data_IF_077252787994
#
_entry.id   IF_077252787994
#
_cell.length_a   1.000
_cell.length_b   1.000
_cell.length_c   1.000
_cell.angle_alpha   90.00
_cell.angle_beta   90.00
_cell.angle_gamma   90.00
#
_symmetry.space_group_name_H-M   'P 1'
#
loop_
_entity.id
_entity.type
_entity.pdbx_description
1 polymer ?
#
# COMPACT_ATOMS: atom_id res chain seq x y z
N UNK A 1 38.05 -22.85 50.14
CA UNK A 1 37.26 -23.85 51.29
C UNK A 1 35.63 -23.22 51.11
N UNK A 2 34.90 -24.20 51.29
CA UNK A 2 33.59 -24.52 51.40
C UNK A 2 32.49 -24.22 50.69
N UNK A 3 31.91 -25.17 50.00
CA UNK A 3 30.67 -24.67 49.85
C UNK A 3 29.90 -24.45 50.79
N UNK A 4 28.17 -24.32 50.86
CA UNK A 4 27.50 -24.90 51.16
C UNK A 4 25.93 -24.87 50.21
N UNK A 5 25.69 -26.33 50.15
CA UNK A 5 24.37 -26.68 49.91
C UNK A 5 23.55 -26.11 50.77
N UNK A 6 22.31 -25.98 50.21
CA UNK A 6 20.90 -25.71 50.47
C UNK A 6 19.72 -25.80 49.91
N UNK A 7 18.56 -26.35 49.70
CA UNK A 7 17.18 -26.69 49.52
C UNK A 7 16.45 -26.32 48.56
N UNK A 8 15.90 -27.22 47.68
CA UNK A 8 15.09 -26.77 46.96
C UNK A 8 14.09 -27.14 47.92
N UNK A 9 13.06 -25.65 47.41
CA UNK A 9 11.96 -25.81 48.05
C UNK A 9 10.88 -25.91 47.04
N UNK A 10 9.92 -26.95 46.53
CA UNK A 10 8.65 -27.16 45.72
C UNK A 10 7.68 -26.77 46.46
N UNK A 11 7.39 -25.27 45.88
CA UNK A 11 5.72 -25.28 46.28
C UNK A 11 4.92 -25.64 45.35
N UNK A 12 4.20 -26.72 45.29
CA UNK A 12 3.04 -26.71 44.11
C UNK A 12 1.75 -25.91 44.32
N UNK A 13 2.25 -24.45 43.57
CA UNK A 13 0.81 -24.01 43.65
C UNK A 13 -0.54 -24.45 42.61
N UNK A 14 -1.55 -24.98 42.59
CA UNK A 14 -2.81 -25.69 42.22
C UNK A 14 -3.51 -24.49 41.66
N UNK A 15 -3.08 -23.86 40.63
CA UNK A 15 -3.92 -22.58 39.74
C UNK A 15 -5.13 -23.96 38.81
N UNK A 16 -6.42 -23.46 40.01
CA UNK A 16 -7.41 -24.25 39.28
C UNK A 16 -8.08 -23.09 38.61
N UNK A 17 -7.75 -23.87 36.69
CA UNK A 17 -8.11 -22.87 35.57
C UNK A 17 -10.18 -22.85 35.75
N UNK A 18 -10.45 -21.63 36.63
CA UNK A 18 -11.79 -20.99 35.61
C UNK A 18 -12.23 -21.30 34.60
N UNK A 19 -12.43 -22.26 33.79
CA UNK A 19 -12.98 -21.80 32.55
C UNK A 19 -14.22 -21.02 32.77
N UNK A 20 -14.13 -19.42 32.63
CA UNK A 20 -14.69 -18.49 32.64
C UNK A 20 -15.85 -18.73 31.22
N UNK A 21 -17.39 -19.57 31.70
CA UNK A 21 -18.58 -19.53 30.69
C UNK A 21 -18.97 -17.90 30.69
N UNK A 22 -18.35 -17.98 29.43
CA UNK A 22 -18.45 -16.27 28.58
C UNK A 22 -20.13 -16.11 28.79
N UNK A 23 -21.42 -16.11 29.76
CA UNK A 23 -22.59 -15.80 28.87
C UNK A 23 -22.98 -14.27 28.71
N UNK A 24 -21.59 -13.46 29.17
CA UNK A 24 -22.17 -12.30 28.19
C UNK A 24 -22.05 -11.94 26.89
N UNK A 25 -22.52 -10.74 26.29
CA UNK A 25 -22.62 -10.31 24.49
C UNK A 25 -21.13 -10.01 24.38
N UNK A 26 -20.97 -11.41 23.18
CA UNK A 26 -19.97 -11.28 22.47
C UNK A 26 -19.38 -9.65 22.31
N UNK A 27 -17.95 -9.07 22.87
CA UNK A 27 -17.43 -7.88 22.29
C UNK A 27 -17.92 -7.56 20.94
N UNK A 28 -19.18 -6.93 20.38
CA UNK A 28 -19.06 -6.52 18.70
C UNK A 28 -17.64 -5.79 18.58
N UNK A 29 -16.71 -6.45 18.11
CA UNK A 29 -15.46 -5.37 16.82
C UNK A 29 -15.95 -4.24 16.67
N UNK A 30 -15.63 -3.37 16.94
CA UNK A 30 -16.07 -1.88 16.39
C UNK A 30 -16.54 -2.21 15.13
N UNK A 31 -17.84 -1.97 14.97
CA UNK A 31 -18.61 -1.27 13.43
C UNK A 31 -17.58 -1.93 12.09
N UNK A 32 -17.92 -2.52 11.87
CA UNK A 32 -17.80 -2.49 10.46
C UNK A 32 -18.08 -1.46 9.73
N UNK A 33 -17.83 -0.33 9.76
CA UNK A 33 -18.60 1.02 9.48
C UNK A 33 -19.31 1.24 8.01
N UNK A 34 -19.91 -0.03 7.15
CA UNK A 34 -20.30 0.05 6.10
C UNK A 34 -21.68 1.05 6.10
N UNK A 35 -22.03 1.51 7.06
CA UNK A 35 -23.52 2.39 6.64
C UNK A 35 -22.46 3.67 6.63
N UNK A 36 -21.66 3.87 6.54
CA UNK A 36 -20.96 5.41 6.48
C UNK A 36 -20.03 5.25 5.36
N UNK A 37 -19.94 4.11 4.93
CA UNK A 37 -19.30 4.16 3.27
C UNK A 37 -20.51 3.61 2.32
N UNK A 38 -21.62 3.03 2.85
CA UNK A 38 -23.08 3.12 1.80
C UNK A 38 -23.15 4.36 1.24
N UNK A 39 -23.30 5.36 2.18
CA UNK A 39 -24.20 6.93 1.93
C UNK A 39 -23.34 7.70 0.96
N UNK A 40 -21.82 7.56 1.80
CA UNK A 40 -20.81 8.01 0.47
C UNK A 40 -21.07 7.86 -0.69
N UNK A 41 -21.23 6.51 -0.84
CA UNK A 41 -20.95 5.35 -2.19
C UNK A 41 -22.39 5.25 -2.99
N UNK A 42 -23.40 6.25 -2.83
CA UNK A 42 -24.62 6.27 -3.39
C UNK A 42 -24.25 6.77 -4.83
N UNK A 43 -24.02 5.80 -5.88
CA UNK A 43 -23.38 6.07 -6.89
C UNK A 43 -22.15 5.16 -7.44
N UNK A 44 -21.71 4.48 -6.62
CA UNK A 44 -20.91 2.91 -7.29
C UNK A 44 -19.56 4.03 -7.30
N UNK A 45 -19.16 4.74 -7.00
CA UNK A 45 -17.83 5.74 -7.17
C UNK A 45 -16.72 5.27 -6.91
N UNK A 46 -16.94 4.71 -5.39
CA UNK A 46 -16.12 3.97 -4.72
C UNK A 46 -16.40 2.38 -4.46
N UNK A 47 -14.88 1.87 -3.64
CA UNK A 47 -14.52 0.48 -3.36
C UNK A 47 -14.74 0.41 -1.71
N UNK A 48 -15.65 -0.42 -1.71
CA UNK A 48 -16.34 -0.45 -0.38
C UNK A 48 -15.24 -1.37 0.65
N UNK A 49 -14.67 -1.36 1.71
CA UNK A 49 -14.00 -2.33 2.34
C UNK A 49 -14.38 -3.32 1.98
N UNK A 50 -13.65 -4.77 2.31
CA UNK A 50 -14.43 -5.73 1.92
C UNK A 50 -14.18 -6.45 3.09
N UNK A 51 -14.95 -8.10 3.20
CA UNK A 51 -15.19 -8.90 5.01
C UNK A 51 -13.67 -8.82 5.10
N UNK A 52 -13.89 -9.32 6.75
CA UNK A 52 -12.15 -9.49 7.46
C UNK A 52 -11.42 -10.49 7.28
N UNK A 53 -12.92 -12.05 6.16
CA UNK A 53 -11.75 -12.42 5.93
C UNK A 53 -11.15 -12.58 4.65
N UNK A 54 -12.10 -11.28 3.72
CA UNK A 54 -11.22 -11.21 2.43
C UNK A 54 -10.34 -9.70 2.55
N UNK A 55 -9.60 -9.15 3.39
CA UNK A 55 -9.26 -8.23 4.01
C UNK A 55 -7.77 -9.24 4.19
N UNK A 56 -7.89 -9.91 5.03
CA UNK A 56 -7.19 -10.89 5.32
C UNK A 56 -6.53 -11.44 3.83
N UNK A 57 -7.17 -11.91 3.16
CA UNK A 57 -6.32 -12.67 1.61
C UNK A 57 -6.25 -11.45 0.81
N UNK A 58 -6.51 -10.42 0.77
CA UNK A 58 -5.92 -9.22 0.30
C UNK A 58 -4.74 -8.54 1.04
N UNK A 59 -4.25 -8.82 2.17
CA UNK A 59 -3.13 -8.64 2.85
C UNK A 59 -2.07 -9.69 2.54
N UNK A 60 -2.24 -11.23 2.82
CA UNK A 60 -1.56 -12.10 2.16
C UNK A 60 -0.82 -12.01 0.65
N UNK A 61 -2.33 -11.30 -0.21
CA UNK A 61 -1.52 -11.48 -1.79
C UNK A 61 -0.62 -10.15 -1.99
N UNK A 62 -1.20 -9.38 -1.09
CA UNK A 62 0.18 -7.99 -1.28
C UNK A 62 1.21 -8.25 -1.10
N UNK A 63 1.40 -9.01 0.42
CA UNK A 63 2.89 -9.43 0.79
C UNK A 63 3.15 -10.80 -0.31
N UNK A 64 2.40 -11.35 -0.70
CA UNK A 64 2.99 -12.74 -1.81
C UNK A 64 3.85 -11.62 -3.06
N UNK A 65 2.82 -10.65 -3.56
CA UNK A 65 3.45 -9.50 -4.34
C UNK A 65 4.68 -8.70 -4.17
N UNK A 66 4.97 -8.78 -2.90
CA UNK A 66 6.39 -7.94 -2.94
C UNK A 66 6.21 -6.65 -2.06
N UNK A 67 4.67 -6.52 -1.81
CA UNK A 67 4.20 -5.11 -1.66
C UNK A 67 4.61 -5.29 0.44
N UNK A 68 5.37 -4.06 0.93
CA UNK A 68 5.99 -3.86 1.60
C UNK A 68 4.80 -2.65 2.82
N UNK A 69 4.38 -2.68 3.56
CA UNK A 69 3.54 -1.51 3.76
C UNK A 69 2.37 -1.98 5.17
N UNK A 70 1.87 -1.04 6.14
CA UNK A 70 0.90 -1.44 6.91
C UNK A 70 -0.79 -1.22 6.38
N UNK A 71 -1.01 -2.41 6.16
CA UNK A 71 -2.51 -2.37 5.17
C UNK A 71 -3.31 -1.42 6.51
N UNK A 72 -4.63 -0.26 6.24
CA UNK A 72 -5.55 -0.25 6.77
C UNK A 72 -6.95 -0.49 6.53
N UNK A 73 -7.04 -1.10 5.42
CA UNK A 73 -8.21 -1.44 4.43
C UNK A 73 -8.03 -1.91 3.26
N UNK A 74 -8.75 -3.38 2.93
CA UNK A 74 -8.61 -3.37 1.72
C UNK A 74 -10.09 -3.80 0.99
N UNK A 75 -10.24 -3.70 -0.82
CA UNK A 75 -11.75 -3.78 -1.06
C UNK A 75 -11.48 -4.75 -2.10
N UNK A 76 -12.50 -6.22 -2.40
CA UNK A 76 -12.30 -6.98 -3.56
C UNK A 76 -12.65 -6.09 -4.70
N UNK A 77 -11.76 -5.85 -5.84
CA UNK A 77 -11.96 -5.01 -7.52
C UNK A 77 -12.90 -6.31 -8.00
N UNK A 78 -11.84 -7.27 -8.00
CA UNK A 78 -12.67 -8.30 -8.66
C UNK A 78 -12.60 -10.00 -8.90
N UNK A 79 -13.18 -11.26 -8.46
CA UNK A 79 -13.02 -12.34 -8.48
C UNK A 79 -13.23 -12.91 -9.76
N UNK A 80 -12.95 -13.80 -10.51
CA UNK A 80 -13.53 -14.63 -11.79
C UNK A 80 -13.06 -16.00 -11.84
N UNK A 81 -13.34 -17.10 -12.20
CA UNK A 81 -13.20 -18.68 -12.73
C UNK A 81 -13.33 -18.58 -13.65
N UNK A 82 -12.53 -18.32 -14.84
CA UNK A 82 -12.47 -18.34 -16.44
C UNK A 82 -11.70 -19.11 -17.18
N UNK A 83 -11.66 -20.24 -18.01
CA UNK A 83 -11.15 -21.28 -18.45
C UNK A 83 -10.22 -21.85 -17.50
N UNK A 84 -11.39 -22.27 -16.36
CA UNK A 84 -10.36 -23.00 -15.82
C UNK A 84 -9.24 -22.13 -14.82
N UNK A 85 -9.08 -21.04 -14.42
CA UNK A 85 -8.27 -20.08 -13.91
C UNK A 85 -8.54 -19.01 -12.90
N UNK A 86 -8.43 -19.44 -11.82
CA UNK A 86 -8.87 -18.33 -10.97
C UNK A 86 -7.98 -16.95 -10.84
N UNK A 87 -9.13 -16.22 -11.01
CA UNK A 87 -7.89 -14.43 -11.03
C UNK A 87 -8.85 -14.13 -9.89
N UNK A 88 -7.78 -13.10 -8.95
CA UNK A 88 -8.80 -12.20 -7.71
C UNK A 88 -7.04 -11.09 -8.05
N UNK A 89 -8.19 -10.05 -7.80
CA UNK A 89 -8.03 -8.83 -7.53
C UNK A 89 -8.27 -8.23 -7.07
N UNK A 90 -7.46 -7.63 -5.59
CA UNK A 90 -7.56 -6.60 -4.30
C UNK A 90 -7.35 -5.54 -4.65
N UNK A 91 -8.20 -4.23 -3.96
CA UNK A 91 -7.06 -3.03 -4.25
C UNK A 91 -7.01 -3.19 -1.90
N UNK A 92 -5.82 -2.24 -1.75
CA UNK A 92 -5.37 -2.38 -0.39
C UNK A 92 -4.67 -1.08 -0.02
N UNK A 93 -5.36 -0.02 1.01
CA UNK A 93 -5.10 1.00 1.24
C UNK A 93 -4.20 0.35 2.36
N UNK A 94 -2.96 1.53 2.40
CA UNK A 94 -2.04 1.56 3.40
C UNK A 94 -1.63 2.97 3.81
N UNK A 95 -1.42 2.57 5.28
CA UNK A 95 -1.25 3.80 5.99
C UNK A 95 0.10 4.82 5.65
N UNK A 96 -0.06 5.94 5.53
CA UNK A 96 1.12 6.68 5.17
C UNK A 96 2.06 5.98 4.10
N UNK A 97 1.48 5.47 3.05
CA UNK A 97 2.06 4.68 2.07
C UNK A 97 1.05 5.16 0.84
N UNK A 98 1.89 4.47 -0.29
CA UNK A 98 1.07 4.12 -1.96
C UNK A 98 -0.36 3.11 -1.55
N UNK A 99 -1.13 3.24 -1.85
CA UNK A 99 -2.17 2.20 -2.08
C UNK A 99 -1.76 1.55 -3.20
N UNK A 100 -2.43 -0.05 -3.20
CA UNK A 100 -1.77 -0.76 -4.14
C UNK A 100 -3.25 -1.29 -4.72
N UNK A 101 -2.96 -1.87 -6.12
CA UNK A 101 -3.92 -3.11 -6.67
C UNK A 101 -3.29 -4.49 -6.96
N UNK A 102 -3.44 -5.40 -5.87
CA UNK A 102 -2.87 -6.61 -6.18
C UNK A 102 -3.57 -7.83 -6.95
N UNK A 103 -2.86 -8.23 -7.58
CA UNK A 103 -3.52 -9.30 -8.44
C UNK A 103 -2.94 -11.24 -8.59
N UNK A 104 -3.62 -11.64 -8.94
CA UNK A 104 -3.72 -12.76 -8.61
C UNK A 104 -4.03 -14.11 -9.90
N UNK A 105 -3.22 -14.52 -10.74
CA UNK A 105 -4.00 -15.43 -12.29
C UNK A 105 -3.70 -16.33 -12.27
N UNK A 106 -4.20 -17.47 -11.99
CA UNK A 106 -2.86 -18.85 -11.29
C UNK A 106 -1.70 -18.58 -10.51
N UNK A 107 -0.77 -18.72 -10.70
CA UNK A 107 0.22 -18.87 -10.40
C UNK A 107 0.93 -17.23 -10.28
N UNK A 108 0.54 -16.31 -11.15
CA UNK A 108 1.45 -15.28 -11.34
C UNK A 108 0.61 -14.04 -10.45
N UNK A 109 1.48 -13.38 -9.68
CA UNK A 109 1.22 -12.52 -9.09
C UNK A 109 1.84 -11.41 -9.53
N UNK A 110 1.03 -10.10 -9.95
CA UNK A 110 1.46 -8.42 -9.46
C UNK A 110 0.65 -7.87 -8.88
N UNK A 111 1.60 -6.39 -8.52
CA UNK A 111 1.17 -5.12 -8.07
C UNK A 111 1.43 -3.74 -8.56
N UNK A 112 0.26 -3.19 -8.63
CA UNK A 112 0.81 -1.84 -9.16
C UNK A 112 0.10 -0.99 -8.19
N UNK A 113 1.15 0.28 -7.85
CA UNK A 113 0.83 1.53 -7.20
C UNK A 113 -0.52 2.55 -7.46
N UNK A 114 -1.18 3.20 -7.14
CA UNK A 114 -2.54 3.87 -6.92
C UNK A 114 -1.86 5.01 -7.78
N UNK A 115 -0.88 5.55 -7.87
CA UNK A 115 -0.22 6.68 -8.39
C UNK A 115 -0.41 6.25 -9.88
N UNK A 116 0.65 5.23 -10.42
CA UNK A 116 1.05 4.78 -11.30
C UNK A 116 -0.34 4.35 -12.33
N UNK A 117 -1.08 3.73 -11.71
CA UNK A 117 -2.59 3.51 -12.17
C UNK A 117 -3.25 4.59 -12.43
N UNK A 118 -3.36 5.54 -11.48
CA UNK A 118 -4.02 7.06 -11.62
C UNK A 118 -3.34 7.82 -13.00
N UNK A 119 -2.38 7.59 -13.28
CA UNK A 119 -1.03 8.20 -14.18
C UNK A 119 -1.73 7.38 -15.24
N UNK A 120 -1.53 5.78 -15.50
CA UNK A 120 -2.04 5.27 -17.05
C UNK A 120 -3.17 5.33 -17.35
N UNK A 121 -3.94 5.53 -16.21
CA UNK A 121 -5.51 5.85 -16.92
C UNK A 121 -5.61 7.27 -17.59
N UNK A 122 -5.08 8.61 -16.83
CA UNK A 122 -4.50 9.64 -17.25
C UNK A 122 -4.33 9.36 -18.70
N UNK A 123 -3.17 8.60 -19.54
CA UNK A 123 -2.58 8.41 -20.30
C UNK A 123 -3.88 7.89 -21.27
N UNK A 124 -4.57 7.03 -20.97
CA UNK A 124 -5.25 6.09 -21.69
C UNK A 124 -7.06 6.36 -21.83
N UNK A 125 -7.00 7.75 -21.37
CA UNK A 125 -8.08 8.66 -21.41
C UNK A 125 -9.26 8.01 -20.84
N UNK A 126 -9.55 7.70 -19.51
CA UNK A 126 -10.46 7.08 -18.72
C UNK A 126 -10.67 5.84 -18.98
N UNK A 127 -9.51 4.98 -20.05
CA UNK A 127 -10.05 3.43 -20.43
C UNK A 127 -9.45 2.36 -19.19
N UNK A 128 -8.42 3.11 -18.30
CA UNK A 128 -8.26 1.69 -17.18
C UNK A 128 -8.77 2.17 -16.04
N UNK A 129 -8.86 1.10 -15.51
CA UNK A 129 -9.26 1.23 -14.18
C UNK A 129 -8.07 1.88 -12.98
N UNK A 130 -9.02 2.57 -12.04
CA UNK A 130 -7.97 3.43 -11.27
C UNK A 130 -8.52 2.94 -9.95
N UNK A 131 -7.83 3.15 -8.26
CA UNK A 131 -8.12 2.85 -7.33
C UNK A 131 -9.22 3.87 -6.93
N UNK A 132 -9.98 2.61 -6.00
CA UNK A 132 -11.44 3.28 -5.58
C UNK A 132 -11.78 3.33 -4.27
N UNK A 133 -10.84 2.20 -3.32
CA UNK A 133 -10.56 2.71 -2.01
C UNK A 133 -10.72 4.07 -1.41
N UNK A 134 -11.31 4.84 -0.83
CA UNK A 134 -11.16 6.43 0.07
C UNK A 134 -9.75 7.10 0.13
N UNK A 135 -9.27 5.91 0.91
CA UNK A 135 -7.75 6.43 1.65
C UNK A 135 -6.99 6.55 0.19
N UNK A 136 -6.67 5.69 -0.88
CA UNK A 136 -5.90 5.30 -2.00
C UNK A 136 -6.30 6.61 -3.00
N UNK A 137 -7.68 7.05 -2.93
CA UNK A 137 -7.90 8.30 -4.22
C UNK A 137 -6.98 9.23 -3.79
N UNK A 138 -6.65 9.78 -4.80
CA UNK A 138 -5.13 10.89 -4.93
C UNK A 138 -4.53 11.12 -3.89
N UNK A 139 -4.30 10.17 -3.21
CA UNK A 139 -2.87 9.03 -1.67
C UNK A 139 -1.54 10.19 -2.06
N UNK A 140 -1.68 11.73 -2.08
CA UNK A 140 -0.37 12.17 -1.88
C UNK A 140 0.60 11.71 -0.95
N UNK A 141 0.01 10.60 0.17
CA UNK A 141 0.45 10.23 1.33
C UNK A 141 1.84 9.30 0.59
N UNK A 142 1.50 8.04 -0.36
CA UNK A 142 2.44 7.54 -1.13
C UNK A 142 3.38 8.21 -1.97
N UNK A 143 3.49 9.68 -2.21
CA UNK A 143 4.35 10.86 -2.95
C UNK A 143 5.31 10.65 -1.67
N UNK A 144 4.69 11.42 -0.19
CA UNK A 144 5.42 11.72 0.68
C UNK A 144 6.32 10.66 0.86
N UNK A 145 5.84 9.99 1.56
CA UNK A 145 6.22 8.48 1.85
C UNK A 145 7.93 8.29 1.57
N UNK A 146 7.78 7.93 -0.47
CA UNK A 146 8.79 8.10 -1.21
C UNK A 146 9.73 8.93 -1.01
N UNK A 147 9.21 10.28 -0.97
CA UNK A 147 10.31 11.24 -0.91
C UNK A 147 10.71 11.20 0.30
N UNK A 148 10.39 10.45 1.80
CA UNK A 148 11.16 10.27 2.85
C UNK A 148 11.98 8.99 2.29
N UNK A 149 11.30 7.93 1.79
CA UNK A 149 12.31 7.13 1.72
C UNK A 149 13.79 6.97 0.59
N UNK A 150 13.25 8.07 -0.04
CA UNK A 150 14.66 8.69 -1.04
C UNK A 150 15.33 9.54 -0.21
N UNK A 151 15.47 9.98 1.10
CA UNK A 151 16.29 10.72 1.87
C UNK A 151 15.99 12.58 1.27
N UNK A 152 14.83 12.52 0.64
CA UNK A 152 14.75 14.24 0.42
C UNK A 152 13.90 14.64 1.91
N UNK A 153 13.77 15.71 1.46
CA UNK A 153 14.14 16.79 3.08
C UNK A 153 12.90 17.48 3.32
N UNK A 154 12.29 17.29 1.50
CA UNK A 154 11.34 18.66 0.98
C UNK A 154 10.01 18.18 1.63
N UNK A 155 8.64 18.76 1.68
CA UNK A 155 7.39 18.39 1.69
C UNK A 155 6.93 18.05 0.41
N UNK A 156 6.43 16.90 -0.07
CA UNK A 156 5.88 17.15 -1.75
C UNK A 156 4.66 17.91 -1.84
N UNK A 157 4.49 18.66 -2.23
CA UNK A 157 2.67 19.29 -2.94
C UNK A 157 2.50 18.55 -4.03
N UNK A 158 2.97 17.63 -4.85
CA UNK A 158 2.68 16.89 -6.15
C UNK A 158 3.67 15.56 -6.30
N UNK A 159 2.87 14.97 -7.24
CA UNK A 159 3.76 13.76 -7.46
C UNK A 159 3.03 13.04 -9.04
N UNK A 160 3.62 12.18 -10.21
CA UNK A 160 3.19 11.55 -10.57
C UNK A 160 4.33 10.64 -11.26
N UNK A 161 3.45 9.51 -11.63
CA UNK A 161 4.16 8.26 -12.37
C UNK A 161 4.47 8.89 -13.81
N UNK A 162 6.11 8.30 -13.38
CA UNK A 162 6.72 8.79 -15.42
C UNK A 162 6.47 7.26 -16.48
N UNK A 163 6.59 6.08 -15.75
CA UNK A 163 7.14 5.24 -16.49
C UNK A 163 7.57 4.05 -15.63
N UNK A 164 7.87 3.19 -15.98
CA UNK A 164 8.43 1.39 -15.26
C UNK A 164 9.40 1.31 -15.93
N UNK A 165 10.62 0.19 -15.92
CA UNK A 165 11.28 -0.79 -16.48
C UNK A 165 12.42 -1.00 -15.83
N UNK A 166 13.78 -1.55 -16.93
CA UNK A 166 14.55 -1.74 -16.60
C UNK A 166 14.68 -3.35 -15.83
N UNK A 167 16.48 -3.40 -15.43
CA UNK A 167 16.29 -4.93 -15.04
C UNK A 167 17.31 -4.62 -13.80
N UNK A 168 17.60 -4.68 -12.90
CA UNK A 168 15.95 -5.31 -12.39
C UNK A 168 14.83 -3.84 -12.24
N UNK A 169 13.63 -4.22 -12.09
CA UNK A 169 12.93 -3.48 -12.46
C UNK A 169 12.56 -2.44 -11.72
N UNK A 170 12.23 -0.82 -11.97
CA UNK A 170 12.06 0.40 -11.16
C UNK A 170 10.73 1.06 -11.61
N UNK A 171 10.28 1.72 -10.90
CA UNK A 171 8.83 2.92 -11.01
C UNK A 171 9.66 3.82 -11.03
N UNK A 172 9.40 4.86 -11.97
CA UNK A 172 9.85 6.73 -12.06
C UNK A 172 8.78 7.20 -11.30
N UNK A 173 9.16 8.27 -11.19
CA UNK A 173 7.86 8.77 -10.64
C UNK A 173 8.81 10.68 -10.27
N UNK A 174 7.98 11.45 -10.84
CA UNK A 174 8.21 12.91 -10.75
C UNK A 174 7.63 13.46 -9.16
N UNK A 175 8.43 14.20 -8.65
CA UNK A 175 7.72 14.82 -7.12
C UNK A 175 7.76 16.33 -7.37
N UNK A 176 7.29 16.98 -6.88
CA UNK A 176 7.65 18.15 -6.90
C UNK A 176 7.34 19.06 -5.50
N UNK A 177 8.77 19.57 -4.62
CA UNK A 177 8.47 19.78 -3.33
C UNK A 177 7.82 21.03 -3.35
N UNK A 178 7.38 21.53 -2.37
CA UNK A 178 7.22 22.98 -1.68
C UNK A 178 8.20 23.73 -2.07
N UNK A 179 8.35 24.91 -2.25
CA UNK A 179 9.46 25.75 -2.66
C UNK A 179 9.86 25.96 -3.90
N UNK A 180 8.68 24.63 -5.28
CA UNK A 180 9.35 24.58 -6.62
C UNK A 180 10.42 23.74 -6.89
N UNK A 181 11.40 22.48 -6.17
CA UNK A 181 11.98 21.98 -5.98
C UNK A 181 11.38 20.62 -6.91
N UNK A 182 11.83 20.38 -7.70
CA UNK A 182 11.24 18.74 -8.62
C UNK A 182 12.78 17.82 -8.33
N UNK A 183 11.83 16.61 -8.12
CA UNK A 183 12.93 15.49 -8.19
C UNK A 183 12.23 14.25 -9.27
N UNK A 184 13.08 13.46 -9.73
CA UNK A 184 12.90 12.27 -10.37
C UNK A 184 13.32 11.24 -9.01
N UNK A 185 12.22 10.27 -8.74
CA UNK A 185 12.58 9.38 -7.98
C UNK A 185 12.63 7.61 -8.58
N UNK A 186 13.26 6.90 -8.54
CA UNK A 186 14.03 5.52 -9.11
C UNK A 186 13.68 4.67 -8.23
N UNK A 187 11.90 4.00 -7.57
CA UNK A 187 11.86 2.91 -6.90
C UNK A 187 11.93 1.70 -7.04
N UNK A 188 12.52 0.61 -6.41
CA UNK A 188 12.75 -0.77 -6.78
C UNK A 188 10.86 -0.89 -7.01
N UNK A 189 10.51 -1.92 -8.11
CA UNK A 189 9.23 -2.12 -7.85
C UNK A 189 9.01 -3.71 -7.35
N UNK A 190 7.69 -3.92 -6.21
CA UNK A 190 7.40 -4.98 -5.74
C UNK A 190 8.77 -6.42 -6.12
N UNK A 191 9.18 -6.94 -5.08
CA UNK A 191 10.20 -7.76 -5.55
C UNK A 191 11.51 -7.41 -6.31
N UNK A 192 11.43 -6.28 -6.80
CA UNK A 192 12.82 -6.27 -7.59
C UNK A 192 14.01 -5.48 -6.38
N UNK A 193 15.10 -5.99 -6.72
CA UNK A 193 16.63 -5.74 -6.43
C UNK A 193 17.14 -4.80 -6.74
N UNK A 194 16.40 -3.22 -7.22
CA UNK A 194 16.93 -2.10 -8.09
C UNK A 194 16.80 -1.49 -6.28
N UNK A 195 18.36 -0.72 -6.17
CA UNK A 195 18.28 0.23 -5.73
C UNK A 195 17.10 2.00 -5.90
N UNK A 196 16.83 1.99 -4.44
CA UNK A 196 15.87 3.49 -4.46
C UNK A 196 17.11 4.34 -5.13
N UNK A 197 16.44 5.18 -5.88
CA UNK A 197 17.54 6.50 -6.17
C UNK A 197 16.88 7.43 -6.26
N UNK A 198 17.07 9.26 -6.04
CA UNK A 198 16.74 10.28 -6.41
C UNK A 198 17.80 11.01 -6.88
N UNK A 199 17.49 11.85 -8.15
CA UNK A 199 18.25 13.53 -8.33
C UNK A 199 16.98 14.17 -8.64
N UNK A 200 17.63 15.52 -8.39
CA UNK A 200 17.16 17.03 -9.02
C UNK A 200 16.56 16.99 -10.18
N UNK A 201 15.42 17.65 -10.30
CA UNK A 201 15.08 17.54 -11.87
C UNK A 201 16.03 18.50 -12.85
N UNK A 202 16.43 19.61 -12.16
CA UNK A 202 17.66 20.21 -12.66
C UNK A 202 18.89 19.79 -13.17
N UNK A 203 19.28 18.59 -12.41
CA UNK A 203 20.63 17.39 -12.65
C UNK A 203 19.73 16.59 -13.84
N UNK A 204 18.79 16.02 -13.98
CA UNK A 204 18.09 15.60 -14.75
C UNK A 204 18.00 15.77 -15.88
N UNK A 205 17.65 17.04 -16.23
CA UNK A 205 17.55 17.65 -17.38
C UNK A 205 19.51 17.96 -17.85
N UNK A 206 19.98 18.42 -17.29
CA UNK A 206 21.37 18.72 -17.53
C UNK A 206 21.85 17.47 -17.87
N UNK A 207 21.20 16.29 -17.16
CA UNK A 207 22.17 14.93 -18.30
C UNK A 207 21.63 14.12 -19.18
N UNK A 208 20.42 14.85 -19.81
CA UNK A 208 19.28 14.59 -20.80
C UNK A 208 18.43 12.99 -20.46
N UNK A 209 18.71 12.83 -19.32
CA UNK A 209 18.02 11.91 -18.36
C UNK A 209 16.54 11.70 -17.75
N UNK A 210 15.61 12.69 -18.43
CA UNK A 210 14.60 13.02 -17.41
C UNK A 210 13.63 14.01 -18.26
N UNK A 211 12.44 13.98 -18.05
CA UNK A 211 11.13 15.16 -18.25
C UNK A 211 10.57 15.23 -17.16
N UNK A 212 11.17 16.54 -16.67
CA UNK A 212 10.13 17.06 -15.13
C UNK A 212 9.22 17.90 -15.40
N UNK A 213 8.32 18.01 -15.36
CA UNK A 213 6.44 18.40 -16.41
C UNK A 213 5.76 19.01 -14.82
N UNK A 214 6.11 18.55 -13.67
CA UNK A 214 5.15 19.06 -13.07
C UNK A 214 5.76 21.00 -12.27
N UNK A 215 5.06 21.80 -11.98
CA UNK A 215 4.85 23.28 -11.78
C UNK A 215 4.75 23.48 -10.50
N UNK A 216 4.81 24.49 -9.75
CA UNK A 216 3.77 24.65 -8.73
C UNK A 216 2.85 25.82 -9.07
N UNK A 217 1.57 25.88 -8.99
CA UNK A 217 0.36 26.24 -9.80
C UNK A 217 0.74 27.24 -8.89
N UNK A 218 -0.46 27.96 -10.16
CA UNK A 218 0.39 29.78 -10.06
C UNK A 218 -1.42 29.84 -9.09
N UNK A 219 -1.07 30.23 -7.94
CA UNK A 219 -1.74 31.01 -7.19
C UNK A 219 -2.62 31.69 -7.57
#
# INVERSE_FOLDING_TARGET
MKSPILAIAFTMVASTAFAQVYTGPRPTTPTYTMGRYQAANEGGQYLEPANPLQQRQAIALAAEAGVTCDPISAGLVKESNKGGKHSVTYEVACKDDFGWVVSKVGDKVSAYDCVALAASEKAAKGKLATCRLQANIGSNAGIASLARKAGLTCTPIAGTYLGGGGDPPISRYEVLCEGGGGYIIDAPQPRSKAGLQAMSCARAKASGAGVCSLKPDKG
#
